data_IF_422763424537
#
_entry.id   IF_422763424537
#
_cell.length_a   1.000
_cell.length_b   1.000
_cell.length_c   1.000
_cell.angle_alpha   90.00
_cell.angle_beta   90.00
_cell.angle_gamma   90.00
#
_symmetry.space_group_name_H-M   'P 1'
#
loop_
_entity.id
_entity.type
_entity.pdbx_description
1 polymer ?
#
# COMPACT_ATOMS: atom_id res chain seq x y z
N UNK A 1 -75.62 -31.18 -4.00
CA UNK A 1 -75.80 -29.79 -5.62
C UNK A 1 -75.64 -30.47 -6.47
N UNK A 2 -76.80 -30.24 -7.89
CA UNK A 2 -76.19 -30.52 -8.95
C UNK A 2 -74.81 -30.05 -9.47
N UNK A 3 -74.86 -30.80 -10.78
CA UNK A 3 -73.05 -30.58 -10.89
C UNK A 3 -72.89 -29.11 -12.04
N UNK A 4 -73.99 -28.50 -12.54
CA UNK A 4 -74.56 -27.09 -12.57
C UNK A 4 -74.27 -25.64 -11.36
N UNK A 5 -74.66 -26.31 -10.03
CA UNK A 5 -74.22 -25.24 -9.35
C UNK A 5 -72.42 -25.73 -8.84
N UNK A 6 -72.10 -26.85 -9.19
CA UNK A 6 -70.55 -26.49 -8.89
C UNK A 6 -69.70 -25.76 -9.71
N UNK A 7 -70.12 -25.50 -10.67
CA UNK A 7 -68.86 -24.79 -11.83
C UNK A 7 -69.23 -23.72 -11.43
N UNK A 8 -69.58 -22.62 -10.84
CA UNK A 8 -69.05 -21.66 -10.41
C UNK A 8 -68.75 -21.49 -9.01
N UNK A 9 -68.52 -22.39 -8.01
CA UNK A 9 -67.66 -22.29 -7.26
C UNK A 9 -66.46 -23.39 -7.50
N UNK A 10 -66.14 -23.47 -8.41
CA UNK A 10 -64.91 -24.13 -9.09
C UNK A 10 -64.51 -22.98 -9.54
N UNK A 11 -65.19 -22.16 -10.25
CA UNK A 11 -64.49 -20.93 -10.73
C UNK A 11 -63.94 -19.76 -9.92
N UNK A 12 -64.67 -19.74 -8.84
CA UNK A 12 -63.93 -18.94 -7.34
C UNK A 12 -62.91 -19.45 -6.94
N UNK A 13 -62.52 -21.09 -6.73
CA UNK A 13 -61.41 -21.29 -6.51
C UNK A 13 -60.14 -21.71 -6.77
N UNK A 14 -60.62 -21.66 -8.71
CA UNK A 14 -59.47 -21.21 -9.44
C UNK A 14 -59.01 -20.00 -9.44
N UNK A 15 -59.88 -18.67 -9.05
CA UNK A 15 -59.39 -17.51 -8.80
C UNK A 15 -58.74 -17.27 -7.97
N UNK A 16 -59.34 -17.60 -6.48
CA UNK A 16 -58.45 -17.33 -5.33
C UNK A 16 -57.57 -17.82 -5.57
N UNK A 17 -56.85 -19.18 -5.91
CA UNK A 17 -55.85 -20.00 -6.37
C UNK A 17 -55.07 -19.32 -7.01
N UNK A 18 -55.21 -19.12 -8.12
CA UNK A 18 -54.65 -17.90 -9.01
C UNK A 18 -54.17 -16.44 -8.12
N UNK A 19 -55.07 -16.07 -6.83
CA UNK A 19 -54.77 -14.78 -6.83
C UNK A 19 -53.81 -15.11 -5.23
N UNK A 20 -53.54 -16.04 -4.66
CA UNK A 20 -52.85 -16.73 -3.91
C UNK A 20 -51.71 -17.01 -4.60
N UNK A 21 -51.17 -17.55 -5.36
CA UNK A 21 -50.29 -17.91 -5.83
C UNK A 21 -49.62 -16.56 -6.79
N UNK A 22 -50.23 -15.42 -6.98
CA UNK A 22 -49.78 -13.77 -7.28
C UNK A 22 -49.18 -13.39 -6.09
N UNK A 23 -49.91 -13.41 -5.14
CA UNK A 23 -49.46 -12.96 -3.43
C UNK A 23 -48.23 -13.64 -3.16
N UNK A 24 -47.90 -15.11 -3.23
CA UNK A 24 -46.80 -15.56 -2.64
C UNK A 24 -45.53 -15.21 -3.67
N UNK A 25 -45.72 -15.43 -5.05
CA UNK A 25 -44.62 -14.61 -6.24
C UNK A 25 -43.96 -12.98 -5.51
N UNK A 26 -44.63 -11.90 -4.94
CA UNK A 26 -44.89 -11.08 -4.68
C UNK A 26 -43.67 -10.76 -3.54
N UNK A 27 -44.40 -11.59 -2.45
CA UNK A 27 -43.90 -11.44 -0.92
C UNK A 27 -42.16 -12.48 -1.32
N UNK A 28 -41.88 -13.62 -2.42
CA UNK A 28 -41.12 -14.41 -2.38
C UNK A 28 -39.79 -13.23 -3.49
N UNK A 29 -40.34 -12.20 -4.34
CA UNK A 29 -39.95 -11.44 -4.90
C UNK A 29 -39.28 -10.15 -3.73
N UNK A 30 -40.02 -9.89 -2.64
CA UNK A 30 -39.93 -8.94 -1.69
C UNK A 30 -38.50 -9.40 -0.97
N UNK A 31 -38.91 -10.77 -0.40
CA UNK A 31 -37.75 -10.83 0.59
C UNK A 31 -36.65 -11.42 -0.50
N UNK A 32 -36.38 -11.71 -1.50
CA UNK A 32 -34.96 -12.01 -2.35
C UNK A 32 -34.69 -10.82 -2.74
N UNK A 33 -35.57 -9.18 -2.91
CA UNK A 33 -34.52 -7.99 -2.90
C UNK A 33 -34.33 -7.37 -1.83
N UNK A 34 -34.85 -7.95 -0.44
CA UNK A 34 -34.13 -7.81 0.65
C UNK A 34 -32.61 -8.45 1.09
N UNK A 35 -32.83 -10.03 1.01
CA UNK A 35 -31.69 -9.99 0.83
C UNK A 35 -30.48 -9.74 0.01
N UNK A 36 -31.29 -9.46 -1.34
CA UNK A 36 -29.88 -8.90 -2.59
C UNK A 36 -29.37 -7.49 -1.70
N UNK A 37 -30.72 -6.73 -1.53
CA UNK A 37 -29.58 -5.92 -0.89
C UNK A 37 -29.26 -5.76 0.69
N UNK A 38 -29.00 -6.55 1.62
CA UNK A 38 -28.40 -6.60 2.54
C UNK A 38 -26.95 -7.45 2.52
N UNK A 39 -26.79 -8.48 1.20
CA UNK A 39 -25.64 -8.72 0.48
C UNK A 39 -24.75 -7.20 0.06
N UNK A 40 -25.33 -6.42 -0.92
CA UNK A 40 -24.59 -5.50 -1.67
C UNK A 40 -24.28 -4.65 -0.07
N UNK A 41 -25.03 -4.65 0.53
CA UNK A 41 -24.45 -3.48 1.56
C UNK A 41 -23.24 -4.42 3.09
N UNK A 42 -23.17 -5.56 3.17
CA UNK A 42 -22.11 -6.46 3.28
C UNK A 42 -21.24 -6.34 1.97
N UNK A 43 -21.03 -6.49 1.21
CA UNK A 43 -19.83 -6.39 0.41
C UNK A 43 -19.35 -4.87 0.09
N UNK A 44 -20.40 -4.08 0.42
CA UNK A 44 -19.48 -2.59 0.23
C UNK A 44 -19.05 -2.44 1.46
N UNK A 45 -19.77 -3.05 2.47
CA UNK A 45 -18.40 -2.59 3.79
C UNK A 45 -17.84 -3.73 4.16
N UNK A 46 -17.36 -4.73 3.33
CA UNK A 46 -16.57 -5.44 3.27
C UNK A 46 -15.29 -5.00 2.37
N UNK A 47 -15.52 -4.37 1.19
CA UNK A 47 -14.68 -3.67 0.32
C UNK A 47 -14.19 -2.39 1.00
N UNK A 48 -15.27 -1.88 1.42
CA UNK A 48 -14.29 -0.71 2.15
C UNK A 48 -13.66 -0.85 3.55
N UNK A 49 -14.03 -2.49 3.66
CA UNK A 49 -12.98 -2.66 5.15
C UNK A 49 -11.61 -3.44 4.27
N UNK A 50 -11.39 -3.75 3.17
CA UNK A 50 -10.26 -3.59 2.45
C UNK A 50 -9.18 -2.42 2.63
N UNK A 51 -8.03 -3.03 3.76
CA UNK A 51 -7.00 -2.02 4.49
C UNK A 51 -6.37 -1.73 3.02
N UNK A 52 -6.22 -0.91 2.41
CA UNK A 52 -5.05 -0.38 1.28
C UNK A 52 -3.81 -0.40 1.83
N UNK A 53 -2.96 -1.39 0.66
CA UNK A 53 -1.74 -1.81 0.62
C UNK A 53 -1.74 -0.51 0.03
N UNK A 54 -0.59 -0.27 0.36
CA UNK A 54 0.59 0.97 -0.58
C UNK A 54 1.64 0.35 -0.65
N UNK A 55 2.53 0.10 -1.96
CA UNK A 55 3.87 -0.26 -2.08
C UNK A 55 5.15 1.07 -2.63
N UNK A 56 5.77 0.93 -2.23
CA UNK A 56 6.64 1.76 -2.47
C UNK A 56 8.40 1.31 -2.07
N UNK A 57 9.01 1.99 -3.52
CA UNK A 57 10.58 2.18 -3.16
C UNK A 57 11.07 2.83 -2.38
N UNK A 58 12.27 2.41 -1.97
CA UNK A 58 13.52 3.33 -1.64
C UNK A 58 14.82 2.99 -2.03
N UNK A 59 15.74 3.86 -2.60
CA UNK A 59 16.84 3.41 -2.88
C UNK A 59 18.07 4.40 -2.09
N UNK A 60 19.27 3.54 -1.44
CA UNK A 60 20.48 4.61 -0.87
C UNK A 60 21.48 4.07 -2.04
N UNK A 61 21.99 5.15 -2.58
CA UNK A 61 23.22 4.97 -3.74
C UNK A 61 24.44 5.21 -3.06
N UNK A 62 25.21 4.41 -2.49
CA UNK A 62 26.62 4.02 -1.97
C UNK A 62 27.98 4.34 -3.03
N UNK A 63 28.73 5.38 -2.64
CA UNK A 63 29.80 5.62 -3.66
C UNK A 63 31.12 6.40 -2.53
N UNK A 64 32.02 5.57 -2.63
CA UNK A 64 33.57 6.39 -1.77
C UNK A 64 33.07 6.52 -0.46
N UNK A 65 31.70 5.40 0.22
CA UNK A 65 31.93 5.34 1.62
C UNK A 65 31.20 6.51 2.30
N UNK A 66 30.42 7.40 0.89
CA UNK A 66 29.39 7.98 1.15
C UNK A 66 27.62 7.66 0.77
N UNK A 67 26.92 8.27 1.04
CA UNK A 67 25.23 7.83 0.88
C UNK A 67 24.70 9.22 0.12
N UNK A 68 23.95 8.95 -1.18
CA UNK A 68 23.18 9.86 -1.55
C UNK A 68 21.94 10.01 -0.53
N UNK A 69 21.30 10.97 -0.05
CA UNK A 69 20.76 11.37 1.21
C UNK A 69 19.70 12.69 0.45
N UNK A 70 18.30 12.48 0.73
CA UNK A 70 17.36 14.00 0.69
C UNK A 70 17.30 14.17 1.60
N UNK A 71 17.46 15.61 1.72
CA UNK A 71 16.90 16.23 2.85
C UNK A 71 15.66 16.49 1.97
N UNK A 72 14.51 16.07 3.28
CA UNK A 72 12.93 16.85 2.28
C UNK A 72 12.72 18.40 2.91
N UNK A 73 13.14 19.14 2.84
CA UNK A 73 12.59 20.74 2.45
C UNK A 73 12.30 21.28 1.87
N UNK A 74 11.41 21.14 0.39
CA UNK A 74 11.16 21.97 -0.75
C UNK A 74 9.29 21.82 -0.97
N UNK A 75 9.28 21.09 -0.31
CA UNK A 75 7.39 20.67 -0.60
C UNK A 75 6.37 20.81 0.75
N UNK A 76 5.76 21.76 -0.11
CA UNK A 76 4.67 22.35 1.49
C UNK A 76 3.57 21.08 1.69
N UNK A 77 3.48 20.74 2.88
CA UNK A 77 2.58 19.74 3.54
C UNK A 77 3.32 18.39 3.33
N UNK A 78 5.06 18.18 2.83
CA UNK A 78 5.06 16.87 3.06
C UNK A 78 5.42 16.37 4.56
N UNK A 79 4.66 15.15 4.93
CA UNK A 79 4.83 14.30 6.01
C UNK A 79 6.33 14.09 6.49
N UNK A 80 7.36 14.16 5.60
CA UNK A 80 8.42 13.70 5.83
C UNK A 80 9.69 15.19 5.80
N UNK A 81 8.50 16.45 6.23
CA UNK A 81 9.87 17.79 6.18
C UNK A 81 11.01 17.92 7.15
N UNK A 82 11.78 18.18 7.07
CA UNK A 82 13.33 18.39 7.81
C UNK A 82 13.64 16.79 7.85
N UNK A 83 13.19 15.89 7.18
CA UNK A 83 13.50 14.98 7.60
C UNK A 83 14.48 14.25 6.24
N UNK A 84 15.66 13.21 6.55
CA UNK A 84 16.55 12.37 5.34
C UNK A 84 15.67 11.32 4.93
N UNK A 85 15.75 11.06 4.01
CA UNK A 85 15.28 9.93 3.08
C UNK A 85 16.82 9.31 1.80
N UNK A 86 16.28 7.95 1.20
CA UNK A 86 16.47 7.72 0.19
C UNK A 86 15.78 8.53 -1.11
N UNK A 87 16.48 7.93 -2.22
CA UNK A 87 15.56 8.27 -3.60
C UNK A 87 14.10 7.15 -3.48
N UNK A 88 13.20 7.49 -4.20
CA UNK A 88 11.43 6.53 -4.44
C UNK A 88 10.99 7.12 -3.89
N UNK A 89 9.89 6.13 -4.19
CA UNK A 89 8.26 7.06 -4.28
C UNK A 89 7.47 5.85 -4.16
N UNK A 90 6.06 5.98 -4.46
CA UNK A 90 5.10 4.93 -4.85
C UNK A 90 5.09 3.95 -6.10
N UNK A 91 4.93 2.67 -6.26
CA UNK A 91 4.39 2.10 -7.32
C UNK A 91 2.94 2.13 -7.95
N UNK A 92 3.57 2.79 -8.82
CA UNK A 92 2.44 3.04 -9.97
C UNK A 92 1.68 1.26 -10.41
N UNK A 93 -0.04 1.35 -10.54
CA UNK A 93 -0.77 0.74 -11.26
C UNK A 93 -0.27 -0.26 -12.40
N UNK A 94 0.24 -1.62 -11.86
CA UNK A 94 1.16 -2.70 -12.94
C UNK A 94 2.41 -2.40 -13.30
N UNK A 95 2.76 -1.52 -12.60
CA UNK A 95 4.48 -1.06 -12.09
C UNK A 95 5.04 -2.63 -11.39
N UNK A 96 5.93 -2.61 -11.95
CA UNK A 96 7.03 -3.69 -11.47
C UNK A 96 7.80 -2.75 -9.84
N UNK A 97 8.55 -3.41 -9.17
CA UNK A 97 9.09 -2.79 -7.79
C UNK A 97 10.37 -2.19 -8.68
N UNK A 98 11.19 -2.85 -9.66
CA UNK A 98 12.26 -2.47 -10.39
C UNK A 98 12.15 -1.30 -11.14
N UNK A 99 11.00 -1.34 -12.01
CA UNK A 99 10.67 -0.15 -12.76
C UNK A 99 10.33 1.36 -12.38
N UNK A 100 9.69 0.82 -10.97
CA UNK A 100 9.03 2.09 -9.82
C UNK A 100 10.57 2.82 -9.25
N UNK A 101 11.41 1.76 -8.99
CA UNK A 101 12.81 2.34 -8.25
C UNK A 101 13.77 3.17 -9.63
N UNK A 102 13.45 2.57 -10.73
CA UNK A 102 14.45 3.15 -11.63
C UNK A 102 13.78 4.88 -12.07
N UNK A 103 12.40 4.52 -12.21
CA UNK A 103 11.56 6.05 -12.22
C UNK A 103 11.94 7.06 -11.09
N UNK A 104 11.67 6.52 -10.08
CA UNK A 104 11.53 7.46 -8.83
C UNK A 104 13.03 8.31 -9.11
N UNK A 105 14.09 7.16 -9.34
CA UNK A 105 15.55 8.01 -9.33
C UNK A 105 15.71 8.83 -10.20
N UNK A 106 15.44 8.43 -11.15
CA UNK A 106 15.60 9.48 -12.59
C UNK A 106 15.10 10.73 -12.01
N UNK A 107 13.50 10.62 -11.68
CA UNK A 107 12.24 11.64 -11.34
C UNK A 107 12.75 12.15 -10.11
N UNK A 108 13.64 12.28 -9.32
CA UNK A 108 14.32 12.53 -7.96
C UNK A 108 15.22 13.47 -8.50
N UNK A 109 16.73 12.67 -8.91
CA UNK A 109 17.77 13.16 -8.93
C UNK A 109 18.17 13.14 -10.34
N UNK A 110 17.56 12.84 -11.80
CA UNK A 110 18.26 13.06 -12.29
C UNK A 110 19.18 11.77 -13.70
N UNK A 111 19.08 11.33 -12.25
CA UNK A 111 20.33 9.73 -12.55
C UNK A 111 19.71 8.29 -13.12
N UNK A 112 20.34 7.79 -13.70
CA UNK A 112 19.87 6.71 -14.51
C UNK A 112 20.63 5.54 -13.42
N UNK A 113 20.06 4.76 -12.88
CA UNK A 113 20.35 3.33 -12.04
C UNK A 113 20.98 2.16 -12.97
N UNK A 114 22.49 1.89 -12.88
CA UNK A 114 23.16 0.77 -13.57
C UNK A 114 23.56 -0.46 -12.92
N UNK A 115 23.80 0.19 -11.90
CA UNK A 115 23.96 -0.97 -10.75
C UNK A 115 23.71 -1.26 -9.47
N UNK A 116 22.65 -1.45 -9.14
CA UNK A 116 22.02 -1.77 -8.26
C UNK A 116 21.62 -2.70 -7.84
N UNK A 117 20.92 -3.13 -6.46
CA UNK A 117 20.78 -4.66 -5.68
C UNK A 117 19.20 -4.40 -5.17
N UNK A 118 18.20 -5.45 -5.19
CA UNK A 118 17.06 -5.17 -4.28
C UNK A 118 17.64 -5.90 -2.64
N UNK A 119 17.57 -5.63 -1.91
CA UNK A 119 18.46 -6.02 -0.50
C UNK A 119 16.81 -6.78 0.79
N UNK A 120 15.82 -6.04 0.20
CA UNK A 120 14.92 -6.04 1.46
C UNK A 120 13.38 -5.19 1.42
N UNK A 121 12.72 -6.13 2.56
CA UNK A 121 11.61 -4.86 2.61
C UNK A 121 11.20 -4.45 4.13
N UNK A 122 10.71 -3.46 4.26
CA UNK A 122 10.38 -2.56 5.35
C UNK A 122 8.38 -2.89 5.25
N UNK A 123 7.83 -3.32 6.42
CA UNK A 123 6.33 -3.40 6.42
C UNK A 123 5.93 -2.33 7.23
N UNK A 124 5.46 -1.24 7.29
CA UNK A 124 4.51 -0.88 7.94
C UNK A 124 3.31 -1.02 7.97
N UNK A 125 2.71 -0.50 9.55
CA UNK A 125 1.55 -0.75 9.91
C UNK A 125 1.35 0.36 10.38
N UNK A 126 -0.14 1.15 10.49
CA UNK A 126 0.09 2.85 10.65
C UNK A 126 0.68 3.57 10.30
N UNK A 127 1.76 4.00 9.39
CA UNK A 127 2.50 4.98 9.41
C UNK A 127 1.82 5.95 9.07
N UNK A 128 2.22 7.31 9.80
CA UNK A 128 2.11 8.59 9.73
C UNK A 128 0.65 8.64 9.81
N UNK A 129 -0.04 8.21 11.32
CA UNK A 129 -1.02 8.01 11.28
C UNK A 129 -2.26 7.61 10.10
N UNK A 130 -1.38 6.84 8.85
CA UNK A 130 -2.80 6.28 8.26
C UNK A 130 -3.41 5.07 8.49
N UNK A 131 -4.15 4.68 8.25
CA UNK A 131 -5.01 3.27 8.77
C UNK A 131 -4.50 2.63 7.88
N UNK A 132 -3.83 1.21 7.15
CA UNK A 132 -3.64 0.46 6.73
C UNK A 132 -1.67 0.05 6.67
N UNK A 133 -1.63 -0.69 5.10
CA UNK A 133 0.04 -1.02 5.43
C UNK A 133 0.30 -0.38 4.44
N UNK A 134 1.57 -0.22 4.87
CA UNK A 134 2.58 -0.02 3.53
C UNK A 134 4.44 -1.06 3.52
N UNK A 135 4.02 -1.33 2.33
CA UNK A 135 5.65 -2.32 1.85
C UNK A 135 6.33 -1.44 0.85
N UNK A 136 7.62 -1.20 2.17
CA UNK A 136 8.81 -0.67 1.09
C UNK A 136 9.93 -1.65 0.78
N UNK A 137 9.81 -2.05 -1.10
CA UNK A 137 11.03 -2.29 -1.48
C UNK A 137 12.51 -1.63 -1.00
N UNK A 138 13.19 -2.04 -0.75
CA UNK A 138 14.25 -1.75 -0.68
C UNK A 138 15.87 -1.84 -1.34
N UNK A 139 16.11 -0.83 -2.00
CA UNK A 139 17.46 -1.23 -3.18
C UNK A 139 18.90 -0.11 -2.48
N UNK A 140 19.97 -0.66 -3.06
CA UNK A 140 21.13 -0.43 -2.89
C UNK A 140 21.65 -0.14 -4.18
N UNK A 141 22.09 1.27 -4.77
CA UNK A 141 22.93 1.57 -6.10
C UNK A 141 23.97 2.03 -5.69
N UNK A 142 24.66 1.55 -6.67
CA UNK A 142 26.07 1.51 -7.10
C UNK A 142 27.26 2.04 -7.66
N UNK A 143 26.46 2.52 -9.08
CA UNK A 143 26.20 2.95 -10.17
C UNK A 143 25.46 3.52 -10.88
N UNK A 144 25.47 4.69 -11.81
CA UNK A 144 24.42 5.63 -12.28
C UNK A 144 25.14 6.28 -13.43
N UNK A 145 24.32 6.64 -14.32
CA UNK A 145 24.80 7.16 -15.48
C UNK A 145 24.15 9.03 -15.51
N UNK A 146 24.45 9.88 -16.21
CA UNK A 146 24.21 11.64 -15.74
C UNK A 146 24.28 12.27 -14.39
N UNK A 147 24.64 13.43 -14.90
CA UNK A 147 25.06 13.75 -13.06
C UNK A 147 23.44 14.46 -12.37
N UNK A 148 24.01 14.62 -11.34
CA UNK A 148 23.00 14.14 -9.96
C UNK A 148 22.45 15.66 -10.22
N UNK A 149 21.13 16.13 -10.63
CA UNK A 149 20.32 17.00 -11.14
C UNK A 149 19.38 17.48 -9.50
N UNK A 150 18.69 18.38 -9.75
CA UNK A 150 17.73 19.23 -9.24
C UNK A 150 16.76 18.36 -8.61
N UNK A 151 16.00 18.42 -7.32
CA UNK A 151 14.76 17.63 -7.04
C UNK A 151 13.89 18.50 -6.57
N UNK A 152 12.63 18.22 -6.38
CA UNK A 152 11.65 19.31 -6.44
C UNK A 152 11.06 19.39 -5.54
N UNK A 153 11.66 17.62 -4.29
CA UNK A 153 10.93 17.58 -3.28
C UNK A 153 12.11 18.26 -1.73
N UNK A 154 13.09 18.13 -2.33
CA UNK A 154 14.30 18.35 -1.40
C UNK A 154 15.89 18.56 -2.05
N UNK A 155 16.53 18.38 -1.18
CA UNK A 155 18.02 18.83 -1.56
C UNK A 155 19.02 17.46 -1.58
N UNK A 156 19.64 17.13 -2.38
CA UNK A 156 20.08 15.92 -2.74
C UNK A 156 21.76 16.53 -1.95
N UNK A 157 22.22 15.11 -0.43
CA UNK A 157 23.48 15.49 -0.71
C UNK A 157 23.99 14.62 -0.21
N UNK A 158 25.51 14.21 -0.53
CA UNK A 158 26.40 13.28 -0.25
C UNK A 158 26.86 12.80 1.31
N UNK A 159 26.70 11.95 1.99
CA UNK A 159 26.54 12.01 3.80
C UNK A 159 27.69 10.76 3.75
N UNK A 160 28.45 11.18 4.83
CA UNK A 160 29.61 10.12 4.96
C UNK A 160 28.59 8.58 5.70
N UNK A 161 28.96 7.55 5.47
CA UNK A 161 28.19 6.66 5.73
C UNK A 161 27.95 6.40 7.12
N UNK A 162 29.29 7.12 8.04
CA UNK A 162 29.01 6.34 9.57
C UNK A 162 28.37 7.73 10.14
N UNK A 163 28.20 8.54 9.31
CA UNK A 163 27.12 9.86 10.25
C UNK A 163 25.47 9.46 9.36
N UNK A 164 24.74 8.65 8.39
CA UNK A 164 23.74 8.39 8.05
C UNK A 164 22.54 8.17 9.73
N UNK A 165 23.14 7.62 10.52
CA UNK A 165 22.41 7.40 11.33
C UNK A 165 21.71 8.54 12.83
N UNK A 166 23.06 9.57 12.32
CA UNK A 166 22.55 10.59 13.12
C UNK A 166 21.86 12.16 12.39
N UNK A 167 21.54 11.47 11.47
CA UNK A 167 20.81 12.32 10.67
C UNK A 167 18.96 12.36 11.09
N UNK A 168 18.12 13.29 11.30
CA UNK A 168 17.44 13.46 11.03
C UNK A 168 16.57 12.62 10.38
N UNK A 169 16.21 11.28 10.84
CA UNK A 169 15.23 10.38 10.50
C UNK A 169 13.74 9.76 10.88
N UNK A 170 13.26 8.99 10.16
CA UNK A 170 12.27 8.41 10.81
C UNK A 170 12.48 7.26 12.20
N UNK A 171 12.02 6.89 12.81
CA UNK A 171 12.22 6.26 14.33
C UNK A 171 12.55 5.08 13.72
N UNK A 172 12.14 4.39 12.93
CA UNK A 172 11.96 2.93 11.99
C UNK A 172 13.18 2.93 11.16
N UNK A 173 13.24 3.78 10.26
CA UNK A 173 14.74 3.96 9.73
C UNK A 173 15.99 3.60 9.91
N UNK A 174 16.25 4.33 11.34
CA UNK A 174 17.41 3.39 12.41
C UNK A 174 17.74 2.12 12.34
N UNK A 175 16.44 1.31 12.09
CA UNK A 175 16.48 -0.34 12.24
C UNK A 175 17.24 -0.82 11.06
N UNK A 176 16.91 -0.26 10.06
CA UNK A 176 17.20 -1.13 8.69
C UNK A 176 17.90 -0.14 7.58
N UNK A 177 18.35 1.05 7.48
CA UNK A 177 19.01 1.33 6.80
C UNK A 177 20.34 1.21 6.61
N UNK A 178 21.41 0.92 7.64
CA UNK A 178 22.53 0.25 7.32
C UNK A 178 22.30 -0.85 6.86
N UNK A 179 21.41 -1.69 7.02
CA UNK A 179 21.27 -3.05 6.36
C UNK A 179 20.92 -3.03 4.85
N UNK A 180 20.61 -1.68 4.09
CA UNK A 180 20.59 -1.85 2.56
C UNK A 180 22.00 -1.02 2.60
N UNK A 181 22.70 -0.14 3.27
CA UNK A 181 24.05 0.06 2.62
C UNK A 181 24.68 -0.71 2.99
N UNK A 182 24.60 -1.86 3.96
CA UNK A 182 25.98 -2.68 4.04
C UNK A 182 25.31 -4.13 3.50
N UNK A 183 24.31 -3.96 1.67
CA UNK A 183 23.76 -4.80 1.77
C UNK A 183 23.69 -6.40 2.02
N UNK A 184 23.12 -6.07 2.91
CA UNK A 184 22.35 -7.18 4.00
C UNK A 184 21.14 -7.68 3.99
N UNK A 185 20.54 -8.78 3.25
CA UNK A 185 19.43 -9.31 3.21
C UNK A 185 18.44 -8.95 4.43
N UNK A 186 17.15 -8.00 4.63
CA UNK A 186 16.64 -8.27 5.42
C UNK A 186 15.06 -8.11 4.86
N UNK A 187 13.74 -8.77 6.39
CA UNK A 187 12.95 -8.08 6.21
C UNK A 187 12.43 -7.49 7.57
N UNK A 188 11.50 -6.32 7.45
CA UNK A 188 11.39 -5.91 8.95
C UNK A 188 9.81 -5.30 8.85
N UNK A 189 9.50 -5.98 9.92
CA UNK A 189 7.77 -5.29 10.20
C UNK A 189 8.08 -4.04 11.51
N UNK A 190 7.58 -2.98 10.91
CA UNK A 190 7.13 -1.79 11.95
C UNK A 190 5.65 -1.30 12.54
N UNK A 191 5.30 -1.37 13.36
CA UNK A 191 3.97 -1.26 14.18
C UNK A 191 4.39 0.31 14.66
N UNK A 192 3.04 1.48 14.03
CA UNK A 192 3.54 3.06 14.82
C UNK A 192 1.83 2.67 15.33
N UNK A 193 2.14 4.21 16.39
CA UNK A 193 1.00 4.57 16.88
C UNK A 193 1.57 6.26 16.73
N UNK A 194 0.56 6.74 16.09
CA UNK A 194 0.86 7.81 15.53
C UNK A 194 2.52 7.44 15.27
N UNK A 195 3.11 8.49 15.38
CA UNK A 195 4.67 9.03 14.70
C UNK A 195 4.95 7.86 15.72
N UNK A 196 5.09 7.22 17.15
CA UNK A 196 5.78 6.54 17.82
C UNK A 196 5.99 4.87 16.68
N UNK A 197 6.90 4.35 17.35
CA UNK A 197 7.00 2.69 16.73
C UNK A 197 6.69 2.11 18.64
N UNK A 198 5.57 1.25 18.12
CA UNK A 198 5.24 0.60 18.95
C UNK A 198 5.65 -0.80 19.39
N UNK A 199 5.93 -1.65 18.25
CA UNK A 199 6.86 -2.94 18.23
C UNK A 199 7.35 -3.03 16.71
N UNK A 200 8.71 -3.68 16.22
CA UNK A 200 9.59 -4.07 15.46
C UNK A 200 9.66 -5.45 15.90
N UNK A 201 10.05 -6.17 14.66
CA UNK A 201 10.58 -6.98 14.08
C UNK A 201 11.49 -7.51 12.89
N UNK A 202 12.90 -7.68 13.03
CA UNK A 202 13.59 -7.71 11.91
C UNK A 202 13.99 -9.56 11.89
N UNK A 203 14.03 -9.79 10.51
CA UNK A 203 14.38 -10.87 10.18
C UNK A 203 15.69 -10.58 9.14
N UNK A 204 17.19 -10.85 9.66
CA UNK A 204 18.04 -10.56 8.88
C UNK A 204 18.16 -12.46 7.89
N UNK A 205 18.11 -12.44 6.82
CA UNK A 205 19.15 -13.65 5.85
C UNK A 205 20.23 -13.98 5.91
N UNK A 206 21.51 -14.40 6.92
CA UNK A 206 22.89 -14.90 6.86
C UNK A 206 23.14 -15.43 4.68
N UNK A 207 23.81 -14.56 4.25
CA UNK A 207 24.25 -14.76 3.08
C UNK A 207 25.21 -15.49 3.68
N UNK A 208 25.55 -17.04 3.13
CA UNK A 208 26.16 -17.86 2.93
C UNK A 208 27.52 -17.48 2.63
#
# INVERSE_FOLDING_TARGET
MTIQQQKPLLKYIMVLDSIICFILILIKQYYISIILGVMLVVLIIYCLSIRKVIETTLCLIVKDDQVLMMLRNKKKNDVHLHKYNGLGGKVEKGESMHDCVKREVYEEAGIILTNYKYIGKAIFKNFANSIGKEIMYCFVGYDYKNEIGECNEGELQWIPKNKVLELPLWEGDKYFLMDIIEARPFTIFLHYDGDKIVSHKIKRRITK
#
